data_IF_008559279751
#
_entry.id   IF_008559279751
#
_cell.length_a   1.000
_cell.length_b   1.000
_cell.length_c   1.000
_cell.angle_alpha   90.00
_cell.angle_beta   90.00
_cell.angle_gamma   90.00
#
_symmetry.space_group_name_H-M   'P 1'
#
loop_
_entity.id
_entity.type
_entity.pdbx_description
1 polymer ?
#
# COMPACT_ATOMS: atom_id res chain seq x y z
N UNK A 1 -2.42 -24.55 25.32
CA UNK A 1 -3.52 -23.24 24.23
C UNK A 1 -3.04 -22.57 23.18
N UNK A 2 -3.03 -23.17 21.83
CA UNK A 2 -2.41 -22.94 20.67
C UNK A 2 -2.86 -21.37 19.86
N UNK A 3 -2.29 -20.92 20.04
CA UNK A 3 -2.76 -19.67 19.12
C UNK A 3 -2.41 -19.65 17.92
N UNK A 4 -4.17 -19.47 17.30
CA UNK A 4 -4.40 -19.58 15.75
C UNK A 4 -3.50 -18.65 15.51
N UNK A 5 -2.87 -19.03 13.96
CA UNK A 5 -2.32 -18.52 12.58
C UNK A 5 -3.13 -17.80 12.21
N UNK A 6 -2.44 -16.40 12.41
CA UNK A 6 -3.12 -15.20 12.08
C UNK A 6 -3.69 -15.08 10.27
N UNK A 7 -4.62 -14.87 9.98
CA UNK A 7 -4.77 -15.01 8.75
C UNK A 7 -4.73 -14.00 8.28
N UNK A 8 -4.71 -13.72 6.83
CA UNK A 8 -3.78 -12.75 6.10
C UNK A 8 -5.29 -11.62 6.40
N UNK A 9 -4.89 -10.15 6.25
CA UNK A 9 -5.94 -9.46 6.39
C UNK A 9 -6.15 -9.12 5.02
N UNK A 10 -7.40 -8.91 5.41
CA UNK A 10 -8.87 -8.69 4.35
C UNK A 10 -8.09 -7.62 3.08
N UNK A 11 -8.18 -8.00 2.09
CA UNK A 11 -7.49 -7.06 0.73
C UNK A 11 -8.58 -5.06 1.17
N UNK A 12 -7.93 -4.70 0.37
CA UNK A 12 -8.15 -3.15 0.92
C UNK A 12 -7.99 -2.38 -0.34
N UNK A 13 -9.64 -1.39 -1.03
CA UNK A 13 -9.46 -0.68 -2.15
C UNK A 13 -9.14 0.79 -1.61
N UNK A 14 -7.86 1.40 -2.07
CA UNK A 14 -7.38 2.28 -1.38
C UNK A 14 -7.95 3.15 -2.62
N UNK A 15 -8.29 3.93 -2.74
CA UNK A 15 -8.96 5.48 -3.80
C UNK A 15 -8.21 6.22 -3.54
N UNK A 16 -6.42 6.47 -4.98
CA UNK A 16 -5.82 7.38 -4.46
C UNK A 16 -5.95 8.36 -5.60
N UNK A 17 -6.10 9.67 -5.47
CA UNK A 17 -6.61 10.83 -6.34
C UNK A 17 -5.62 11.88 -6.14
N UNK A 18 -4.85 12.50 -7.74
CA UNK A 18 -3.74 13.38 -6.99
C UNK A 18 -4.54 14.60 -6.70
N UNK A 19 -3.61 15.44 -5.70
CA UNK A 19 -4.29 16.88 -5.33
C UNK A 19 -3.66 17.73 -6.10
N UNK A 20 -3.82 18.79 -5.94
CA UNK A 20 -3.09 20.38 -6.91
C UNK A 20 -1.78 20.63 -6.00
N UNK A 21 -2.01 20.37 -4.56
CA UNK A 21 -0.95 21.12 -3.46
C UNK A 21 0.15 20.05 -3.57
N UNK A 22 0.19 18.74 -3.96
CA UNK A 22 1.42 17.47 -3.93
C UNK A 22 1.59 17.29 -5.58
N UNK A 23 2.95 17.20 -4.90
CA UNK A 23 3.33 16.10 -5.96
C UNK A 23 3.54 14.86 -6.23
N UNK A 24 2.53 14.17 -6.98
CA UNK A 24 2.47 13.14 -7.07
C UNK A 24 1.38 12.46 -6.41
N UNK A 25 1.61 11.05 -6.09
CA UNK A 25 1.23 10.53 -5.01
C UNK A 25 1.63 10.72 -3.43
N UNK A 26 2.44 10.51 -3.09
CA UNK A 26 3.26 10.30 -1.75
C UNK A 26 3.40 8.51 -1.95
N UNK A 27 3.72 7.84 -2.75
CA UNK A 27 4.23 6.81 -1.95
C UNK A 27 5.31 6.17 -2.66
N UNK A 28 5.88 4.89 -2.66
CA UNK A 28 7.09 4.51 -3.24
C UNK A 28 6.57 2.78 -3.72
N UNK A 29 6.91 2.68 -4.77
CA UNK A 29 6.58 0.61 -4.75
C UNK A 29 8.45 0.55 -5.04
N UNK A 30 8.62 -0.93 -4.14
CA UNK A 30 9.53 -1.87 -3.85
C UNK A 30 8.89 -2.97 -4.68
N UNK A 31 9.89 -3.84 -4.90
CA UNK A 31 9.95 -5.61 -5.04
C UNK A 31 11.31 -5.78 -4.15
N UNK A 32 10.79 -6.81 -3.78
CA UNK A 32 12.33 -7.58 -2.75
C UNK A 32 12.79 -8.98 -3.75
N UNK A 33 13.87 -8.82 -4.02
CA UNK A 33 14.56 -10.13 -4.63
C UNK A 33 14.19 -11.44 -4.11
N UNK A 34 13.69 -12.21 -5.13
CA UNK A 34 13.29 -13.46 -4.44
C UNK A 34 11.76 -13.65 -3.62
N UNK A 35 10.95 -12.31 -4.06
CA UNK A 35 9.81 -12.39 -3.27
C UNK A 35 8.84 -12.23 -4.61
N UNK A 36 7.64 -12.80 -4.80
CA UNK A 36 7.04 -11.90 -6.35
C UNK A 36 5.83 -10.73 -5.65
N UNK A 37 5.74 -10.08 -6.61
CA UNK A 37 5.06 -8.58 -6.45
C UNK A 37 5.42 -7.34 -6.10
N UNK A 38 5.11 -6.56 -5.71
CA UNK A 38 4.95 -5.24 -5.63
C UNK A 38 4.29 -4.49 -4.31
N UNK A 39 5.28 -3.98 -3.22
CA UNK A 39 4.78 -3.97 -2.28
C UNK A 39 4.92 -2.24 -1.88
N UNK A 40 4.06 -1.67 -0.90
CA UNK A 40 4.67 -0.23 -0.64
C UNK A 40 5.89 -0.13 0.29
N UNK A 41 6.70 0.82 -0.21
CA UNK A 41 7.86 1.04 0.39
C UNK A 41 7.95 2.10 1.54
N UNK A 42 7.46 2.83 1.08
CA UNK A 42 7.21 4.33 2.22
C UNK A 42 5.72 4.85 1.51
N UNK A 43 4.97 5.54 2.16
CA UNK A 43 3.72 6.54 2.43
C UNK A 43 4.34 8.28 2.77
N UNK A 44 4.70 9.05 2.47
CA UNK A 44 4.90 10.54 2.62
C UNK A 44 3.74 10.82 3.47
N UNK A 45 4.04 11.69 4.54
CA UNK A 45 3.02 12.44 5.24
C UNK A 45 1.84 13.76 4.86
N UNK A 46 1.18 13.53 4.60
CA UNK A 46 -0.07 14.31 4.36
C UNK A 46 -0.33 13.92 3.01
N UNK A 47 0.11 13.07 2.55
CA UNK A 47 0.21 12.80 0.85
C UNK A 47 -1.30 12.00 0.98
N UNK A 48 -1.48 11.88 -0.64
CA UNK A 48 -2.98 11.29 -1.02
C UNK A 48 -3.10 9.55 -0.71
N UNK A 49 -1.54 9.36 -0.98
CA UNK A 49 -1.49 7.86 -0.64
C UNK A 49 -2.22 7.50 0.76
N UNK A 50 -1.35 8.47 2.08
CA UNK A 50 -1.83 8.16 3.50
C UNK A 50 -3.79 8.31 3.65
N UNK A 51 -3.96 10.01 2.55
CA UNK A 51 -5.26 9.99 3.04
C UNK A 51 -6.44 8.91 2.20
N UNK A 52 -6.08 7.95 1.53
CA UNK A 52 -6.29 6.77 1.17
C UNK A 52 -6.23 5.51 1.92
N UNK A 53 -5.30 5.15 2.76
CA UNK A 53 -5.16 4.42 3.13
C UNK A 53 -4.07 3.56 3.20
N UNK A 54 -3.23 3.88 2.46
CA UNK A 54 -2.19 2.54 1.89
C UNK A 54 -0.77 2.81 2.92
N UNK A 55 -0.31 1.48 3.30
CA UNK A 55 0.52 1.52 4.06
C UNK A 55 2.19 0.96 4.21
N UNK A 56 3.16 0.78 4.43
CA UNK A 56 4.27 0.66 4.26
C UNK A 56 4.11 -0.97 4.34
N UNK A 57 4.46 -1.87 3.46
CA UNK A 57 4.46 -3.36 3.36
C UNK A 57 3.17 -3.86 3.25
N UNK A 58 2.33 -3.02 3.00
CA UNK A 58 0.90 -3.47 1.96
C UNK A 58 1.58 -3.89 0.80
N UNK A 59 0.94 -5.44 0.22
CA UNK A 59 1.45 -5.83 -1.25
C UNK A 59 0.06 -5.23 -2.04
N UNK A 60 0.32 -5.29 -3.09
CA UNK A 60 -0.81 -4.67 -4.41
C UNK A 60 -1.15 -6.14 -5.51
N UNK A 61 -2.11 -6.05 -4.99
CA UNK A 61 -2.87 -7.24 -5.47
C UNK A 61 -3.47 -6.55 -7.05
N UNK A 62 -3.63 -5.44 -7.40
CA UNK A 62 -4.49 -5.13 -8.45
C UNK A 62 -4.55 -3.54 -8.41
N UNK A 63 -4.33 -3.24 -9.58
CA UNK A 63 -4.35 -1.50 -9.87
C UNK A 63 -5.66 -0.96 -11.17
N UNK A 64 -6.78 -0.53 -10.60
CA UNK A 64 -7.89 -0.20 -11.43
C UNK A 64 -8.53 -0.90 -12.38
N UNK A 65 -8.64 -2.62 -11.85
CA UNK A 65 -9.15 -3.15 -12.32
C UNK A 65 -8.36 -4.57 -13.08
#
# INVERSE_FOLDING_TARGET
MSTNGTAAPEPRLCHVRKVPDFDGYGFNLHAEKGKPGQYIGKVDEGSPAETAGLRRGDRILEVNG
#
